data_IF_121313294955
#
_entry.id   IF_121313294955
#
_cell.length_a   1.000
_cell.length_b   1.000
_cell.length_c   1.000
_cell.angle_alpha   90.00
_cell.angle_beta   90.00
_cell.angle_gamma   90.00
#
_symmetry.space_group_name_H-M   'P 1'
#
loop_
_entity.id
_entity.type
_entity.pdbx_description
1 polymer ?
#
# COMPACT_ATOMS: atom_id res chain seq x y z
N UNK A 1 -5.00 33.03 -28.07
CA UNK A 1 -4.07 31.61 -27.87
C UNK A 1 -2.67 31.42 -27.16
N UNK A 2 -2.26 32.46 -26.20
CA UNK A 2 -1.65 32.13 -25.43
C UNK A 2 -2.06 31.33 -23.67
N UNK A 3 -3.44 31.88 -23.84
CA UNK A 3 -4.02 30.87 -22.24
C UNK A 3 -4.11 29.50 -22.45
N UNK A 4 -4.85 29.20 -23.67
CA UNK A 4 -5.05 28.03 -23.89
C UNK A 4 -3.50 27.00 -23.75
N UNK A 5 -2.47 27.46 -24.21
CA UNK A 5 -1.31 26.96 -24.47
C UNK A 5 -0.52 26.85 -22.73
N UNK A 6 -1.03 27.77 -22.13
CA UNK A 6 -0.61 27.83 -20.64
C UNK A 6 -1.92 26.82 -19.66
N UNK A 7 -2.45 26.98 -20.08
CA UNK A 7 -3.69 25.79 -19.28
C UNK A 7 -3.42 24.14 -20.00
N UNK A 8 -2.61 24.08 -20.89
CA UNK A 8 -2.36 22.75 -21.38
C UNK A 8 -0.91 22.34 -20.62
N UNK A 9 -0.23 23.23 -20.59
CA UNK A 9 1.28 22.65 -19.76
C UNK A 9 1.01 22.80 -18.53
N UNK A 10 0.32 23.48 -17.90
CA UNK A 10 -0.28 22.98 -16.30
C UNK A 10 -0.48 21.85 -16.23
N UNK A 11 -1.70 21.43 -17.23
CA UNK A 11 -2.68 20.17 -16.87
C UNK A 11 -1.11 19.07 -17.33
N UNK A 12 -0.43 19.14 -18.35
CA UNK A 12 0.55 18.34 -18.81
C UNK A 12 2.02 18.41 -17.29
N UNK A 13 2.17 18.68 -16.51
CA UNK A 13 3.15 19.05 -15.03
C UNK A 13 1.77 18.54 -14.15
N UNK A 14 0.73 18.74 -13.85
CA UNK A 14 0.39 17.84 -12.99
C UNK A 14 0.07 16.39 -13.03
N UNK A 15 -0.03 15.97 -14.45
CA UNK A 15 -0.47 14.76 -15.04
C UNK A 15 1.10 14.17 -14.71
N UNK A 16 2.48 14.71 -15.05
CA UNK A 16 4.10 13.92 -15.03
C UNK A 16 4.12 14.04 -13.45
N UNK A 17 3.46 14.59 -12.82
CA UNK A 17 3.67 14.55 -11.04
C UNK A 17 2.73 13.89 -10.25
N UNK A 18 1.35 13.69 -10.65
CA UNK A 18 1.11 12.39 -10.16
C UNK A 18 1.59 10.98 -10.65
N UNK A 19 2.05 11.04 -11.77
CA UNK A 19 2.63 9.46 -12.14
C UNK A 19 4.16 9.78 -11.43
N UNK A 20 4.83 10.05 -10.96
CA UNK A 20 5.91 10.38 -10.12
C UNK A 20 5.31 10.33 -9.00
N UNK A 21 4.28 10.50 -8.35
CA UNK A 21 3.65 10.36 -6.91
C UNK A 21 3.20 9.03 -6.90
N UNK A 22 2.95 8.47 -8.07
CA UNK A 22 2.22 7.10 -7.87
C UNK A 22 3.39 5.74 -7.90
N UNK A 23 4.42 6.01 -8.96
CA UNK A 23 5.65 5.26 -8.92
C UNK A 23 6.07 5.48 -7.20
N UNK A 24 6.30 6.52 -6.34
CA UNK A 24 6.96 6.67 -5.48
C UNK A 24 5.91 5.84 -4.75
N UNK A 25 4.62 5.74 -4.72
CA UNK A 25 3.70 5.14 -3.86
C UNK A 25 3.79 3.46 -4.25
N UNK A 26 4.19 3.08 -5.01
CA UNK A 26 4.55 1.90 -5.43
C UNK A 26 5.78 1.14 -4.76
N UNK A 27 6.48 1.65 -4.72
CA UNK A 27 8.37 1.70 -3.81
C UNK A 27 7.89 2.01 -2.30
N UNK A 28 7.10 2.85 -1.90
CA UNK A 28 7.07 2.73 -0.24
C UNK A 28 5.89 1.77 0.21
N UNK A 29 4.87 1.08 -0.92
CA UNK A 29 4.00 0.04 -0.46
C UNK A 29 4.61 -1.53 -0.42
N UNK A 30 5.71 -1.45 -1.03
CA UNK A 30 6.68 -2.90 -1.39
C UNK A 30 7.34 -2.74 0.15
N UNK A 31 8.11 -1.58 0.19
CA UNK A 31 9.02 -1.33 1.47
C UNK A 31 8.17 -1.54 2.47
N UNK A 32 6.88 -1.06 2.82
CA UNK A 32 5.86 -1.59 3.78
C UNK A 32 5.68 -2.73 4.32
N UNK A 33 5.46 -3.50 2.56
CA UNK A 33 4.69 -4.90 2.75
C UNK A 33 6.39 -5.85 3.74
N UNK A 34 7.77 -5.73 3.23
CA UNK A 34 8.62 -6.55 3.54
C UNK A 34 8.36 -6.08 5.35
N UNK A 35 9.07 -5.11 5.43
CA UNK A 35 8.51 -4.40 6.81
C UNK A 35 7.32 -4.57 8.14
N UNK A 36 6.62 -4.78 7.80
CA UNK A 36 5.54 -5.35 8.43
C UNK A 36 5.49 -6.80 8.31
N UNK A 37 5.62 -7.77 7.08
CA UNK A 37 6.59 -8.84 7.21
C UNK A 37 7.49 -9.28 8.65
N UNK A 38 8.45 -8.20 8.45
CA UNK A 38 9.50 -8.89 9.44
C UNK A 38 9.22 -8.71 10.80
N UNK A 39 8.10 -7.25 11.10
CA UNK A 39 7.51 -7.59 12.72
C UNK A 39 6.41 -8.60 12.77
N UNK A 40 5.99 -9.13 11.75
CA UNK A 40 5.10 -10.45 12.05
C UNK A 40 6.16 -11.27 12.43
N UNK A 41 6.86 -11.66 11.54
CA UNK A 41 7.92 -12.52 12.04
C UNK A 41 8.56 -12.55 13.02
N UNK A 42 8.51 -11.59 14.23
CA UNK A 42 9.33 -10.91 15.27
C UNK A 42 8.08 -11.79 16.26
N UNK A 43 6.86 -11.69 15.80
CA UNK A 43 5.97 -12.29 16.73
C UNK A 43 5.45 -13.70 16.71
N UNK A 44 5.50 -14.16 15.39
CA UNK A 44 4.88 -15.29 15.12
C UNK A 44 5.90 -16.62 15.52
N UNK A 45 7.31 -16.29 15.10
CA UNK A 45 8.23 -16.85 15.45
C UNK A 45 8.59 -17.63 14.31
N UNK A 46 8.03 -17.69 13.21
CA UNK A 46 7.97 -18.46 11.70
C UNK A 46 7.86 -17.60 10.79
N UNK A 47 9.17 -17.51 9.86
CA UNK A 47 8.63 -17.05 8.89
C UNK A 47 7.49 -17.45 7.58
N UNK A 48 7.77 -18.69 7.41
CA UNK A 48 6.36 -19.44 6.68
C UNK A 48 5.45 -18.93 6.65
N UNK A 49 4.77 -19.39 7.83
CA UNK A 49 3.22 -18.59 8.70
C UNK A 49 3.31 -17.02 8.26
N UNK A 50 4.17 -16.49 8.69
CA UNK A 50 3.98 -14.78 8.70
C UNK A 50 3.74 -13.93 7.41
N UNK A 51 4.84 -15.30 6.06
CA UNK A 51 5.18 -14.43 4.88
C UNK A 51 3.61 -14.85 4.00
N UNK A 52 3.06 -16.07 4.75
CA UNK A 52 1.68 -16.51 4.16
C UNK A 52 0.65 -15.75 4.62
N UNK A 53 0.47 -15.07 5.86
CA UNK A 53 -0.44 -14.39 6.35
C UNK A 53 -0.58 -13.18 5.97
N UNK A 54 0.88 -12.44 5.72
CA UNK A 54 0.79 -10.96 5.09
C UNK A 54 0.87 -11.18 3.49
N UNK A 55 1.16 -12.00 2.65
CA UNK A 55 0.41 -11.71 1.26
C UNK A 55 -0.80 -12.60 1.04
N UNK A 56 -1.49 -13.30 2.10
CA UNK A 56 -3.23 -13.46 1.65
C UNK A 56 -3.85 -11.94 2.30
N UNK A 57 -2.85 -11.07 3.23
CA UNK A 57 -3.93 -9.88 3.68
C UNK A 57 -3.74 -8.94 2.67
N UNK A 58 -2.19 -8.68 1.96
CA UNK A 58 -1.80 -8.00 0.94
C UNK A 58 -2.85 -8.17 0.02
N UNK A 59 -3.09 -9.39 -1.01
CA UNK A 59 -3.38 -9.78 -2.01
C UNK A 59 -5.59 -9.52 -1.42
N UNK A 60 -5.54 -9.63 -0.56
CA UNK A 60 -7.18 -9.60 -0.20
C UNK A 60 -7.50 -8.23 -0.25
N UNK A 61 -6.98 -7.54 1.07
CA UNK A 61 -6.63 -5.77 0.72
C UNK A 61 -6.83 -5.13 -0.42
N UNK A 62 -5.73 -5.81 -1.16
CA UNK A 62 -5.66 -4.87 -2.89
C UNK A 62 -6.76 -5.06 -3.35
N UNK A 63 -6.78 -6.37 -3.60
CA UNK A 63 -8.25 -6.91 -4.51
C UNK A 63 -9.33 -6.01 -3.96
N UNK A 64 -9.81 -5.66 -2.59
CA UNK A 64 -10.70 -5.45 -2.24
C UNK A 64 -10.89 -3.63 -2.20
N UNK A 65 -9.88 -3.31 -2.40
CA UNK A 65 -9.78 -1.67 -2.41
C UNK A 65 -10.04 -1.41 -3.76
N UNK A 66 -9.49 -1.89 -4.83
CA UNK A 66 -9.86 -2.00 -6.50
C UNK A 66 -11.04 -2.33 -6.61
N UNK A 67 -11.49 -3.17 -5.84
CA UNK A 67 -12.94 -3.52 -6.40
C UNK A 67 -13.89 -2.39 -5.58
N UNK A 68 -13.76 -1.81 -4.72
CA UNK A 68 -14.64 -1.27 -3.83
C UNK A 68 -14.10 0.70 -4.22
N UNK A 69 -13.27 0.69 -5.06
CA UNK A 69 -12.82 1.74 -5.66
C UNK A 69 -13.29 2.21 -7.05
N UNK A 70 -13.16 1.01 -7.61
CA UNK A 70 -13.74 0.67 -9.11
C UNK A 70 -15.51 0.47 -9.42
N UNK A 71 -15.88 0.47 -8.44
CA UNK A 71 -17.50 0.63 -8.20
C UNK A 71 -17.98 2.17 -7.82
N UNK A 72 -17.50 2.78 -6.89
CA UNK A 72 -17.59 4.14 -6.71
C UNK A 72 -16.76 5.35 -7.42
N UNK A 73 -15.68 5.23 -8.06
CA UNK A 73 -15.57 6.16 -8.69
C UNK A 73 -15.77 7.05 -10.06
N UNK A 74 -16.84 6.28 -10.53
CA UNK A 74 -17.35 6.35 -11.96
C UNK A 74 -18.22 7.71 -11.45
N UNK A 75 -18.76 7.80 -10.61
CA UNK A 75 -19.68 8.67 -9.66
C UNK A 75 -19.16 10.12 -9.60
N UNK A 76 -17.63 10.25 -9.64
CA UNK A 76 -16.44 11.52 -9.77
C UNK A 76 -16.31 11.67 -11.28
N UNK A 77 -16.73 13.63 -11.36
CA UNK A 77 -16.58 13.72 -12.42
C UNK A 77 -15.58 14.65 -12.52
N UNK A 78 -15.49 15.56 -11.11
CA UNK A 78 -14.46 16.32 -11.72
C UNK A 78 -12.83 15.32 -11.39
N UNK A 79 -11.94 15.81 -12.34
CA UNK A 79 -10.87 15.35 -12.15
C UNK A 79 -9.68 16.00 -10.74
N UNK A 80 -10.13 17.00 -10.59
CA UNK A 80 -9.56 17.27 -9.06
C UNK A 80 -10.04 16.61 -8.90
N UNK A 81 -11.18 16.51 -8.14
CA UNK A 81 -11.20 15.47 -7.18
C UNK A 81 -10.66 14.48 -6.38
N UNK A 82 -10.44 13.50 -7.98
CA UNK A 82 -9.94 12.27 -8.19
C UNK A 82 -8.58 12.59 -7.73
N UNK A 83 -7.99 13.37 -7.68
CA UNK A 83 -6.57 13.54 -7.12
C UNK A 83 -6.60 14.08 -6.31
N UNK A 84 -7.75 14.53 -5.57
CA UNK A 84 -7.59 14.72 -4.17
C UNK A 84 -7.60 13.86 -2.96
N UNK A 85 -8.56 12.39 -3.84
CA UNK A 85 -9.06 11.52 -3.39
C UNK A 85 -7.70 10.84 -2.57
N UNK A 86 -6.96 10.32 -4.41
CA UNK A 86 -5.87 9.94 -4.28
C UNK A 86 -4.82 10.27 -3.45
N UNK A 87 -4.45 11.75 -3.02
CA UNK A 87 -3.26 12.35 -2.11
C UNK A 87 -4.19 11.90 -0.56
N UNK A 88 -5.45 12.16 -0.75
CA UNK A 88 -5.95 11.69 1.31
C UNK A 88 -5.86 10.04 1.40
N UNK A 89 -5.98 9.23 0.38
CA UNK A 89 -5.51 7.61 0.53
C UNK A 89 -3.81 7.63 0.68
N UNK A 90 -2.57 7.90 0.32
CA UNK A 90 -1.26 8.38 0.11
C UNK A 90 -1.31 8.71 1.80
N UNK A 91 -2.28 9.93 2.24
CA UNK A 91 -1.86 10.57 3.44
C UNK A 91 -2.39 9.08 4.51
N UNK A 92 -3.53 8.80 4.26
CA UNK A 92 -4.13 7.56 5.08
C UNK A 92 -2.87 6.97 5.46
N UNK A 93 -2.57 6.17 4.50
CA UNK A 93 -1.51 4.96 4.47
C UNK A 93 -0.22 5.51 5.22
N UNK A 94 0.52 6.69 4.99
CA UNK A 94 1.21 7.27 5.89
C UNK A 94 1.11 6.99 6.91
N UNK A 95 -0.26 7.72 7.42
CA UNK A 95 -0.48 7.17 9.26
C UNK A 95 -0.28 6.13 9.45
N UNK A 96 -1.00 5.27 8.58
CA UNK A 96 -1.38 3.75 9.14
C UNK A 96 0.32 3.13 9.06
N UNK A 97 1.39 3.36 8.37
CA UNK A 97 2.34 3.35 8.37
C UNK A 97 3.29 3.29 9.87
N UNK A 98 2.95 4.71 10.20
CA UNK A 98 3.59 4.61 11.99
C UNK A 98 2.88 3.93 12.70
N UNK A 99 1.13 4.17 12.71
CA UNK A 99 0.70 3.46 13.97
C UNK A 99 0.66 1.86 13.84
N UNK A 100 1.21 1.02 12.94
CA UNK A 100 1.20 -0.36 12.60
C UNK A 100 2.20 -0.65 13.80
N UNK A 101 3.30 -0.40 13.86
CA UNK A 101 4.67 -0.91 14.60
C UNK A 101 3.99 -0.50 16.22
N UNK A 102 3.36 0.14 16.16
CA UNK A 102 2.61 0.72 17.39
C UNK A 102 1.47 -0.67 17.84
N UNK A 103 0.72 -0.42 16.82
CA UNK A 103 -0.23 -1.64 17.68
C UNK A 103 -0.02 -3.02 17.19
N UNK A 104 1.23 -3.58 16.89
CA UNK A 104 1.64 -4.77 16.12
C UNK A 104 2.42 -4.96 17.73
N UNK A 105 3.23 -3.89 18.74
CA UNK A 105 3.90 -3.99 19.80
C UNK A 105 2.94 -4.33 21.00
N UNK A 106 1.60 -3.28 20.66
CA UNK A 106 0.36 -3.53 21.62
C UNK A 106 -0.01 -4.84 21.67
N UNK A 107 -0.37 -5.33 20.82
CA UNK A 107 -0.46 -6.95 20.73
C UNK A 107 0.34 -8.23 21.31
N UNK A 108 1.58 -7.82 21.58
CA UNK A 108 2.38 -8.98 22.13
C UNK A 108 2.44 -9.55 23.08
N UNK A 109 1.54 -8.52 24.08
CA UNK A 109 0.88 -9.64 25.26
C UNK A 109 -0.21 -10.67 24.85
N UNK A 110 -1.30 -9.95 23.65
CA UNK A 110 -1.98 -10.80 23.82
C UNK A 110 -1.63 -12.32 22.68
N UNK A 111 -0.63 -12.19 22.11
CA UNK A 111 -0.17 -13.13 21.41
C UNK A 111 0.63 -14.04 22.22
N UNK A 112 1.46 -13.58 23.19
CA UNK A 112 1.75 -14.66 24.14
C UNK A 112 1.23 -15.41 25.08
N UNK A 113 -0.18 -14.45 25.72
CA UNK A 113 -1.23 -15.57 25.79
C UNK A 113 -2.27 -16.29 25.38
N UNK A 114 -2.23 -16.35 23.83
CA UNK A 114 -2.65 -16.82 22.95
C UNK A 114 -1.95 -17.98 22.63
N UNK A 115 -0.77 -17.96 22.58
CA UNK A 115 0.65 -19.08 22.15
C UNK A 115 0.68 -20.30 23.52
N UNK A 116 0.52 -19.40 24.52
CA UNK A 116 0.51 -20.79 26.12
C UNK A 116 -1.02 -21.36 25.91
N UNK A 117 -1.74 -20.66 25.68
CA UNK A 117 -3.44 -21.14 25.91
C UNK A 117 -3.58 -22.21 24.84
N UNK A 118 -3.25 -22.03 23.63
CA UNK A 118 -3.55 -22.37 22.44
C UNK A 118 -2.22 -23.32 21.96
N UNK A 119 -1.05 -23.84 22.63
CA UNK A 119 0.37 -24.62 22.38
C UNK A 119 -0.11 -25.71 21.45
N UNK A 120 -0.75 -26.62 22.00
CA UNK A 120 -1.26 -27.88 21.02
C UNK A 120 -2.14 -27.64 20.71
N UNK A 121 -2.68 -26.51 20.23
CA UNK A 121 -4.00 -26.42 18.89
C UNK A 121 -3.31 -25.14 17.93
N UNK A 122 -2.28 -25.84 16.96
CA UNK A 122 -1.56 -25.33 15.85
C UNK A 122 -2.37 -24.25 15.22
N UNK A 123 -3.30 -24.78 14.49
CA UNK A 123 -4.16 -24.30 13.58
C UNK A 123 -5.35 -23.14 14.47
N UNK A 124 -5.95 -23.37 15.30
CA UNK A 124 -6.67 -22.74 15.84
C UNK A 124 -5.67 -20.99 16.00
N UNK A 125 -4.52 -21.41 16.63
CA UNK A 125 -3.49 -20.28 16.96
C UNK A 125 -2.80 -19.49 15.38
N UNK A 126 -3.20 -19.90 15.09
CA UNK A 126 -2.52 -19.34 13.55
C UNK A 126 -3.87 -19.09 12.92
N UNK A 127 -5.03 -18.93 13.06
CA UNK A 127 -6.00 -18.38 12.79
C UNK A 127 -6.50 -17.47 13.57
N UNK A 128 -6.18 -17.38 14.69
CA UNK A 128 -6.35 -15.85 15.61
C UNK A 128 -5.33 -14.79 14.96
N UNK A 129 -4.23 -15.13 15.05
CA UNK A 129 -3.07 -14.70 14.49
C UNK A 129 -3.29 -14.20 13.17
N UNK A 130 -3.97 -14.96 12.06
CA UNK A 130 -4.24 -14.01 11.20
C UNK A 130 -5.28 -13.16 11.02
N UNK A 131 -6.64 -13.57 12.10
CA UNK A 131 -7.54 -12.56 12.47
C UNK A 131 -6.91 -11.07 12.82
N UNK A 132 -5.90 -11.14 13.76
CA UNK A 132 -5.35 -10.04 14.67
C UNK A 132 -4.47 -9.13 13.65
N UNK A 133 -3.62 -10.16 12.74
CA UNK A 133 -3.00 -9.24 11.56
C UNK A 133 -4.11 -8.47 10.46
N UNK A 134 -4.97 -9.15 10.35
CA UNK A 134 -5.98 -8.35 9.72
C UNK A 134 -6.48 -7.64 9.50
N UNK A 135 -6.78 -7.44 11.43
CA UNK A 135 -7.67 -6.10 11.97
C UNK A 135 -6.60 -4.98 11.48
N UNK A 136 -5.76 -5.04 11.76
CA UNK A 136 -4.34 -4.15 11.64
C UNK A 136 -4.11 -3.87 10.39
N UNK A 137 -4.01 -4.54 9.51
CA UNK A 137 -3.32 -4.29 8.18
C UNK A 137 -4.36 -4.17 6.98
N UNK A 138 -5.84 -4.88 7.09
CA UNK A 138 -6.35 -4.76 6.03
C UNK A 138 -6.91 -2.89 5.35
N UNK A 139 -6.81 -2.33 6.73
CA UNK A 139 -7.30 -0.66 6.22
C UNK A 139 -5.94 -0.65 5.17
N UNK A 140 -5.33 -0.02 5.50
CA UNK A 140 -4.54 0.74 4.81
C UNK A 140 -4.56 -0.39 3.24
N UNK A 141 -3.76 -1.50 3.25
CA UNK A 141 -3.51 -1.86 2.28
C UNK A 141 -4.89 -1.92 0.99
N UNK A 142 -6.13 -1.93 2.03
CA UNK A 142 -7.53 -1.59 1.16
C UNK A 142 -7.11 0.05 0.22
N UNK A 143 -7.06 0.81 1.41
CA UNK A 143 -6.36 1.93 0.70
C UNK A 143 -5.14 2.06 -0.66
N UNK A 144 -4.35 1.24 -0.08
CA UNK A 144 -4.14 1.02 -1.69
C UNK A 144 -4.36 0.56 -2.46
N UNK A 145 -5.11 -0.58 -2.55
CA UNK A 145 -5.51 -0.96 -3.84
C UNK A 145 -6.39 -0.08 -4.50
N UNK A 146 -7.12 0.57 -3.85
CA UNK A 146 -8.19 1.88 -3.96
C UNK A 146 -7.29 2.57 -5.38
N UNK A 147 -6.19 3.01 -4.95
CA UNK A 147 -5.75 4.14 -5.48
C UNK A 147 -5.20 3.62 -7.22
N UNK A 148 -4.96 2.59 -7.46
CA UNK A 148 -5.02 2.55 -9.28
C UNK A 148 -6.10 2.54 -9.60
N UNK A 149 -7.20 2.38 -9.36
CA UNK A 149 -8.65 2.72 -9.91
C UNK A 149 -8.87 4.30 -9.98
N UNK A 150 -8.56 4.45 -9.32
CA UNK A 150 -8.64 5.95 -9.30
C UNK A 150 -8.00 7.21 -9.94
N UNK A 151 -6.78 6.69 -10.18
CA UNK A 151 -5.86 7.06 -11.42
C UNK A 151 -6.08 6.61 -12.27
N UNK A 152 -6.14 5.40 -12.97
CA UNK A 152 -7.17 4.96 -14.06
C UNK A 152 -8.39 6.46 -14.64
N UNK A 153 -9.19 6.57 -13.62
CA UNK A 153 -10.05 7.14 -13.92
C UNK A 153 -9.86 9.01 -13.99
N UNK A 154 -8.19 8.99 -13.72
CA UNK A 154 -8.19 10.22 -14.08
C UNK A 154 -7.21 10.43 -15.44
N UNK A 155 -6.44 9.56 -15.76
CA UNK A 155 -5.87 9.32 -16.62
C UNK A 155 -6.58 8.65 -17.66
N UNK A 156 -8.21 8.53 -17.52
CA UNK A 156 -8.22 7.83 -18.91
C UNK A 156 -9.51 8.68 -19.41
N UNK A 157 -9.37 9.62 -20.45
CA UNK A 157 -10.79 10.72 -21.20
C UNK A 157 -11.40 9.86 -22.26
N UNK A 158 -10.54 8.48 -23.17
CA UNK A 158 -10.96 8.05 -24.09
C UNK A 158 -11.17 6.03 -23.88
N UNK A 159 -12.50 5.96 -24.02
CA UNK A 159 -12.59 4.28 -23.62
C UNK A 159 -11.03 3.64 -24.34
N UNK A 160 -11.25 4.03 -25.81
CA UNK A 160 -10.15 3.17 -26.79
C UNK A 160 -9.15 3.05 -26.15
N UNK A 161 -7.95 3.89 -25.46
CA UNK A 161 -6.59 3.64 -24.62
C UNK A 161 -6.88 3.56 -23.35
N UNK A 162 -8.04 2.82 -22.93
CA UNK A 162 -8.08 2.37 -21.07
C UNK A 162 -6.81 1.71 -21.32
N UNK A 163 -6.97 0.40 -21.57
CA UNK A 163 -6.11 -0.72 -21.55
C UNK A 163 -5.06 0.04 -21.38
N UNK A 164 -4.09 0.61 -22.29
CA UNK A 164 -2.79 0.99 -22.71
C UNK A 164 -2.53 2.11 -21.51
N UNK A 165 -3.63 2.98 -21.36
CA UNK A 165 -2.73 3.73 -20.08
C UNK A 165 -3.12 3.29 -18.73
N UNK A 166 -4.04 2.45 -18.13
CA UNK A 166 -3.78 1.55 -16.66
C UNK A 166 -3.00 0.90 -17.16
N UNK A 167 -2.42 0.26 -18.50
CA UNK A 167 -1.04 -0.51 -18.23
C UNK A 167 0.35 -0.29 -18.05
N UNK A 168 -0.04 1.29 -18.21
CA UNK A 168 1.33 2.39 -17.90
C UNK A 168 1.47 2.36 -16.64
N UNK A 169 0.27 3.15 -16.01
CA UNK A 169 0.40 2.95 -15.26
C UNK A 169 0.53 2.19 -13.95
N UNK A 170 0.17 0.76 -14.17
CA UNK A 170 0.10 0.01 -13.30
C UNK A 170 1.37 -0.60 -13.77
N UNK A 171 1.85 -0.63 -14.96
CA UNK A 171 3.79 -1.19 -14.65
C UNK A 171 4.87 0.22 -14.11
N UNK A 172 4.08 1.12 -13.97
CA UNK A 172 4.77 2.39 -13.68
C UNK A 172 5.01 2.25 -11.91
N UNK A 173 3.57 2.05 -11.03
CA UNK A 173 3.56 1.59 -10.01
C UNK A 173 4.40 0.31 -9.30
N UNK A 174 4.24 -1.02 -10.36
CA UNK A 174 5.15 -2.08 -10.61
C UNK A 174 6.57 -2.00 -10.46
N UNK A 175 6.66 -1.03 -11.40
CA UNK A 175 8.32 -0.72 -11.05
C UNK A 175 8.92 -0.34 -9.90
N UNK A 176 8.45 0.69 -9.81
CA UNK A 176 8.50 1.49 -8.00
C UNK A 176 8.41 0.53 -7.50
N UNK A 177 7.89 -0.56 -6.55
CA UNK A 177 8.03 -1.67 -6.20
C UNK A 177 8.58 -2.37 -6.11
N UNK A 178 9.24 -3.22 -7.50
CA UNK A 178 10.04 -3.59 -7.87
C UNK A 178 11.42 -2.78 -7.04
N UNK A 179 11.94 -1.53 -7.48
CA UNK A 179 13.08 -1.07 -6.81
C UNK A 179 12.74 -0.87 -5.42
N UNK A 180 11.07 -0.78 -4.83
CA UNK A 180 11.55 -0.87 -3.42
C UNK A 180 11.64 -2.31 -2.35
N UNK A 181 11.40 -2.91 -2.92
CA UNK A 181 11.85 -4.33 -2.28
C UNK A 181 12.96 -4.53 -2.44
N UNK A 182 13.50 -4.43 -3.75
CA UNK A 182 15.39 -4.67 -4.01
C UNK A 182 16.40 -3.14 -2.89
N UNK A 183 15.65 -2.11 -2.87
CA UNK A 183 15.97 -0.97 -1.97
C UNK A 183 15.81 -1.56 -0.47
N UNK A 184 15.01 -1.96 -0.29
CA UNK A 184 14.52 -2.25 1.40
C UNK A 184 15.21 -3.42 1.75
N UNK A 185 15.60 -4.94 0.34
CA UNK A 185 16.14 -6.01 1.19
C UNK A 185 17.84 -6.03 1.50
N UNK A 186 18.43 -4.64 0.39
CA UNK A 186 19.89 -5.01 0.10
C UNK A 186 20.73 -3.65 0.52
N UNK A 187 19.71 -2.51 1.01
CA UNK A 187 20.35 -1.37 1.22
C UNK A 187 19.89 -0.95 2.73
N UNK A 188 18.50 -0.49 2.56
CA UNK A 188 17.82 0.34 3.43
C UNK A 188 17.87 -0.30 5.01
N UNK A 189 17.60 -1.25 5.41
CA UNK A 189 17.05 -2.02 6.44
C UNK A 189 18.69 -2.08 7.01
N UNK A 190 19.52 -2.36 5.72
CA UNK A 190 21.08 -2.16 6.60
C UNK A 190 21.59 -1.43 7.47
N UNK A 191 20.93 -0.14 6.78
CA UNK A 191 22.18 1.04 6.90
C UNK A 191 21.36 1.64 7.78
N UNK A 192 19.42 1.34 8.06
CA UNK A 192 18.77 2.30 9.41
C UNK A 192 17.93 1.70 9.38
N UNK A 193 18.08 0.15 9.68
CA UNK A 193 17.51 -0.86 10.42
C UNK A 193 15.69 -0.75 10.08
N UNK A 194 14.72 -1.63 10.47
CA UNK A 194 13.65 -1.48 10.35
C UNK A 194 12.84 -0.12 10.39
N UNK A 195 12.73 0.47 11.95
CA UNK A 195 12.07 1.93 11.80
C UNK A 195 12.66 2.77 11.02
N UNK A 196 13.69 3.04 10.78
CA UNK A 196 14.64 4.27 10.10
C UNK A 196 14.18 3.32 8.95
N UNK A 197 14.03 2.59 7.62
CA UNK A 197 13.52 2.66 6.75
C UNK A 197 11.83 2.51 6.56
N UNK A 198 11.47 2.17 7.91
CA UNK A 198 9.80 2.71 7.55
C UNK A 198 9.88 4.18 7.53
N UNK A 199 10.44 4.98 8.47
CA UNK A 199 10.32 6.53 8.27
C UNK A 199 10.53 6.94 6.96
N UNK A 200 11.88 6.50 6.48
CA UNK A 200 12.06 6.84 5.43
C UNK A 200 10.99 6.51 3.97
N UNK A 201 10.51 5.69 4.09
CA UNK A 201 9.07 4.90 3.05
C UNK A 201 7.85 5.99 2.83
N UNK A 202 7.73 6.35 4.58
CA UNK A 202 6.57 7.08 5.02
C UNK A 202 6.76 8.33 4.22
N UNK A 203 7.93 9.27 4.26
CA UNK A 203 8.63 10.44 3.12
C UNK A 203 8.09 10.73 2.53
N UNK A 204 8.44 9.34 1.38
CA UNK A 204 8.26 9.31 0.05
C UNK A 204 7.21 8.77 -0.31
N UNK A 205 6.23 8.43 0.38
CA UNK A 205 4.89 8.33 0.17
C UNK A 205 3.70 9.60 0.19
#
# INVERSE_FOLDING_TARGET
MPEKKILDNTTNKIFFLVLFCFFLSGLSGLVYEILWMRMIVEIIGSAPFAVSIILTIFMGGLGLGSYLAGRTIDRIKEPLALVKIYGMLELAIGIFAILIPLLLFLVRPLQTVLYNGLYNHFIIYNLFTFIICAIILFIPITCMGATLPILCRFYVTNLSHVGTNAGRLYGLNTIGAALGSLLCGFWLINLWGVYGTLFFAMLIN
#
